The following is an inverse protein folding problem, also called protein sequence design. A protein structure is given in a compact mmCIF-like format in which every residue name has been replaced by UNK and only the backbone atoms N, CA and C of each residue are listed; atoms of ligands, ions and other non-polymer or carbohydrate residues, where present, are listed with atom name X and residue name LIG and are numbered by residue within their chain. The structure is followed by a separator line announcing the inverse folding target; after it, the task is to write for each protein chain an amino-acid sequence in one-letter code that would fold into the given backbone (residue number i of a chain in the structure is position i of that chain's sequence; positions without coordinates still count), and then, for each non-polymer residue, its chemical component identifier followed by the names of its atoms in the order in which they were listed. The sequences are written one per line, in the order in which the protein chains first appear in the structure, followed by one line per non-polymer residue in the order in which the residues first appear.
data_IF_599936767468
#
_entry.id   IF_599936767468
#
_cell.length_a   1.000
_cell.length_b   1.000
_cell.length_c   1.000
_cell.angle_alpha   90.00
_cell.angle_beta   90.00
_cell.angle_gamma   90.00
#
_symmetry.space_group_name_H-M   'P 1'
#
loop_
_entity.id
_entity.type
_entity.pdbx_description
1 polymer ?
#
# COMPACT_ATOMS: atom_id res chain seq x y z
N UNK A 1 5.03 -18.27 -1.56
CA UNK A 1 3.96 -18.63 -2.62
C UNK A 1 4.04 -18.07 -3.51
N UNK A 2 3.98 -16.69 -4.17
CA UNK A 2 4.17 -16.13 -5.13
C UNK A 2 5.46 -16.78 -6.07
N UNK A 3 6.41 -17.35 -5.74
CA UNK A 3 7.63 -17.73 -6.73
C UNK A 3 6.99 -18.70 -7.69
N UNK A 4 5.59 -19.49 -6.97
CA UNK A 4 5.12 -20.63 -8.16
C UNK A 4 3.73 -19.63 -8.97
N UNK A 5 3.35 -18.88 -8.64
CA UNK A 5 2.55 -18.24 -9.51
C UNK A 5 2.59 -18.43 -10.92
N UNK A 6 1.30 -18.67 -11.40
CA UNK A 6 1.50 -18.60 -13.00
C UNK A 6 0.95 -17.07 -13.19
N UNK A 7 0.91 -16.71 -14.65
CA UNK A 7 0.55 -15.34 -15.33
C UNK A 7 -0.98 -15.72 -15.03
N UNK A 8 -1.98 -14.47 -14.34
CA UNK A 8 -3.41 -14.43 -14.37
C UNK A 8 -3.20 -14.75 -16.24
N UNK A 9 -4.64 -14.87 -16.47
CA UNK A 9 -5.09 -14.94 -17.79
C UNK A 9 -5.41 -13.32 -18.38
N UNK A 10 -5.43 -13.09 -19.72
CA UNK A 10 -5.94 -12.02 -20.12
C UNK A 10 -7.23 -11.33 -19.68
N UNK A 11 -8.28 -12.03 -19.44
CA UNK A 11 -9.20 -11.60 -18.95
C UNK A 11 -9.54 -11.34 -17.77
N UNK A 12 -8.60 -11.66 -16.90
CA UNK A 12 -8.46 -11.48 -15.78
C UNK A 12 -7.85 -10.12 -15.43
N UNK A 13 -6.51 -9.98 -16.39
CA UNK A 13 -5.95 -9.05 -15.94
C UNK A 13 -6.91 -7.26 -16.92
N UNK A 14 -7.68 -7.74 -17.88
CA UNK A 14 -8.35 -7.02 -18.45
C UNK A 14 -9.75 -6.16 -17.05
N UNK A 15 -10.40 -7.20 -16.36
CA UNK A 15 -11.25 -7.08 -15.44
C UNK A 15 -9.99 -5.85 -14.06
N UNK A 16 -9.07 -6.26 -13.64
CA UNK A 16 -8.10 -5.57 -13.06
C UNK A 16 -8.00 -4.41 -13.24
N UNK A 17 -7.35 -4.26 -14.78
CA UNK A 17 -7.23 -2.96 -15.59
C UNK A 17 -8.74 -2.14 -15.38
N UNK A 18 -9.83 -2.35 -15.44
CA UNK A 18 -10.99 -1.85 -15.36
C UNK A 18 -11.21 -1.61 -14.56
N UNK A 19 -10.94 -2.46 -12.90
CA UNK A 19 -11.29 -1.71 -11.87
C UNK A 19 -10.60 -1.08 -11.08
N UNK A 20 -9.17 -0.58 -11.70
CA UNK A 20 -8.16 0.12 -11.20
C UNK A 20 -8.29 1.60 -11.90
N UNK A 21 -8.51 1.36 -13.26
CA UNK A 21 -9.11 2.93 -13.88
C UNK A 21 -10.42 3.09 -13.82
N UNK A 22 -11.65 2.58 -13.09
CA UNK A 22 -12.82 3.26 -12.04
C UNK A 22 -12.42 3.63 -10.92
N UNK A 23 -11.73 3.83 -10.76
CA UNK A 23 -10.85 4.10 -8.76
C UNK A 23 -10.85 3.25 -7.97
N UNK A 24 -10.86 1.82 -8.58
CA UNK A 24 -10.74 1.08 -7.48
C UNK A 24 -9.46 0.65 -6.90
N UNK A 25 -8.94 0.08 -5.59
CA UNK A 25 -7.71 0.23 -5.18
C UNK A 25 -7.66 -1.12 -4.58
N UNK A 26 -6.34 -1.72 -5.46
CA UNK A 26 -5.66 -2.88 -5.37
C UNK A 26 -4.84 -3.26 -4.12
N UNK A 27 -4.93 -3.91 -3.16
CA UNK A 27 -2.92 -3.88 -2.43
C UNK A 27 -2.63 -5.58 -2.69
N UNK A 28 -1.41 -5.63 -3.16
CA UNK A 28 -0.34 -6.53 -2.65
C UNK A 28 0.50 -6.99 -2.18
N UNK A 29 0.52 -7.78 -0.96
CA UNK A 29 1.07 -8.45 0.17
C UNK A 29 1.91 -9.29 -0.76
N UNK A 30 2.91 -9.45 -0.93
CA UNK A 30 4.08 -10.20 -1.70
C UNK A 30 4.34 -10.80 -0.50
N UNK A 31 4.20 -10.48 0.97
CA UNK A 31 5.05 -11.35 2.58
C UNK A 31 6.16 -12.21 2.27
N UNK A 32 7.27 -11.41 1.67
CA UNK A 32 8.43 -11.99 1.47
C UNK A 32 9.63 -11.08 1.93
N UNK A 33 9.14 -10.44 2.95
CA UNK A 33 9.98 -9.48 3.35
C UNK A 33 10.76 -10.29 4.64
N UNK A 34 11.95 -10.93 4.80
CA UNK A 34 12.97 -11.20 5.83
C UNK A 34 13.27 -12.78 4.74
N UNK A 35 12.68 -13.12 3.46
CA UNK A 35 13.64 -14.29 2.83
C UNK A 35 14.75 -13.91 2.05
N UNK A 36 15.05 -12.88 2.19
CA UNK A 36 16.48 -12.85 1.34
C UNK A 36 16.26 -11.78 -0.22
N UNK A 37 14.44 -11.48 -0.15
CA UNK A 37 14.28 -11.07 -1.24
C UNK A 37 14.53 -9.48 -1.73
N UNK A 38 15.38 -8.74 -2.59
CA UNK A 38 16.12 -7.37 -2.47
C UNK A 38 14.37 -6.22 -2.38
N UNK A 39 14.94 -5.48 -1.46
CA UNK A 39 13.75 -4.43 -0.71
C UNK A 39 13.57 -3.52 -1.72
N UNK A 40 14.15 -3.74 -3.55
CA UNK A 40 13.41 -3.15 -4.34
C UNK A 40 12.16 -3.48 -5.30
N UNK A 41 11.15 -3.18 -5.72
CA UNK A 41 10.02 -3.58 -6.10
C UNK A 41 10.07 -2.74 -7.62
N UNK A 42 11.33 -3.19 -8.68
CA UNK A 42 11.01 -2.94 -10.06
C UNK A 42 10.34 -3.83 -10.33
N UNK A 43 9.40 -3.91 -10.88
CA UNK A 43 8.55 -4.03 -12.04
C UNK A 43 8.97 -4.45 -13.49
N UNK A 44 10.66 -3.73 -13.41
CA UNK A 44 11.22 -4.18 -14.76
C UNK A 44 12.23 -4.64 -14.73
N UNK A 45 12.52 -5.28 -13.72
CA UNK A 45 13.68 -5.75 -12.97
C UNK A 45 14.53 -7.24 -14.00
N UNK A 46 15.50 -7.60 -14.89
CA UNK A 46 16.05 -8.54 -15.47
C UNK A 46 15.48 -9.85 -14.43
N UNK A 47 14.40 -10.50 -14.98
CA UNK A 47 14.32 -11.47 -14.10
C UNK A 47 12.56 -11.39 -13.41
N UNK A 48 12.14 -10.37 -13.30
CA UNK A 48 11.09 -10.20 -13.12
C UNK A 48 10.67 -10.89 -11.45
N UNK A 49 10.08 -9.95 -10.63
CA UNK A 49 9.58 -10.42 -9.71
C UNK A 49 8.21 -11.53 -9.38
N UNK A 50 8.12 -12.20 -8.42
CA UNK A 50 6.90 -13.26 -8.98
C UNK A 50 5.74 -11.98 -8.76
N UNK A 51 5.50 -10.80 -8.75
CA UNK A 51 4.29 -10.16 -8.95
C UNK A 51 4.45 -9.53 -9.95
N UNK A 52 5.70 -9.56 -10.60
CA UNK A 52 5.55 -8.83 -11.82
C UNK A 52 5.31 -9.62 -12.92
N UNK A 53 6.18 -10.89 -12.48
CA UNK A 53 5.22 -11.98 -13.83
C UNK A 53 4.12 -12.35 -13.41
N UNK A 54 3.18 -12.10 -12.38
CA UNK A 54 1.93 -12.53 -12.18
C UNK A 54 0.89 -11.59 -12.98
N UNK A 55 1.25 -9.90 -12.83
CA UNK A 55 0.63 -8.92 -13.37
C UNK A 55 1.50 -8.59 -14.99
N UNK A 56 1.79 -8.90 -15.37
CA UNK A 56 2.85 -9.04 -16.61
C UNK A 56 2.81 -8.13 -18.05
N UNK A 57 1.35 -7.94 -18.10
CA UNK A 57 0.30 -7.65 -18.91
C UNK A 57 -0.14 -6.54 -18.06
N UNK A 58 -0.45 -5.86 -17.31
CA UNK A 58 -1.10 -4.88 -16.99
C UNK A 58 -0.08 -3.20 -16.99
N UNK A 59 -0.80 -2.85 -17.36
CA UNK A 59 -0.36 -1.30 -17.46
C UNK A 59 0.10 -1.08 -15.91
N UNK A 60 1.26 -1.11 -14.99
CA UNK A 60 1.33 -0.78 -13.58
C UNK A 60 2.45 0.81 -13.85
N UNK A 61 1.38 1.60 -13.29
CA UNK A 61 2.54 2.83 -12.88
C UNK A 61 3.27 2.44 -11.88
N UNK A 62 4.58 3.82 -12.70
CA UNK A 62 5.82 3.90 -11.53
C UNK A 62 5.52 3.64 -10.12
N UNK A 63 6.00 3.37 -9.17
CA UNK A 63 6.12 2.98 -7.63
C UNK A 63 7.27 3.66 -6.99
N UNK A 64 6.74 4.53 -6.18
CA UNK A 64 7.92 4.96 -5.37
C UNK A 64 7.34 4.48 -3.62
N UNK A 65 8.35 4.73 -2.86
CA UNK A 65 7.46 4.20 -1.26
C UNK A 65 7.16 5.65 -0.83
N UNK A 66 6.54 5.15 -0.03
CA UNK A 66 5.48 6.14 0.70
C UNK A 66 5.85 7.15 0.90
N UNK A 67 5.70 8.85 0.44
CA UNK A 67 6.32 9.67 1.00
C UNK A 67 5.66 9.87 2.13
N UNK A 68 6.80 10.83 2.88
CA UNK A 68 6.27 11.18 4.37
C UNK A 68 5.15 12.13 4.38
N UNK A 69 5.13 12.85 3.46
CA UNK A 69 3.69 13.84 3.18
C UNK A 69 2.40 13.15 2.75
N UNK A 70 2.59 12.30 2.71
CA UNK A 70 1.61 11.40 1.45
C UNK A 70 0.32 11.05 2.60
N UNK A 71 -1.06 11.39 1.74
CA UNK A 71 -2.30 11.18 2.55
C UNK A 71 -2.53 9.84 3.33
N UNK A 72 -1.66 8.73 3.31
CA UNK A 72 -1.79 7.41 3.81
C UNK A 72 -1.27 7.96 5.25
N UNK A 73 -0.02 8.70 5.43
CA UNK A 73 0.92 8.94 6.38
C UNK A 73 -0.49 9.66 7.73
N UNK A 74 -1.30 10.05 7.45
CA UNK A 74 -2.72 11.36 7.95
C UNK A 74 -3.72 10.67 7.39
N UNK A 75 -4.23 10.04 6.96
CA UNK A 75 -5.82 9.85 6.52
C UNK A 75 -6.83 9.39 8.10
N UNK A 76 -5.81 9.04 9.35
CA UNK A 76 -6.41 9.12 10.07
C UNK A 76 -5.22 9.24 11.36
N UNK A 77 -4.69 7.78 11.24
CA UNK A 77 -3.37 8.37 12.30
C UNK A 77 -2.26 8.71 12.04
N UNK A 78 -1.63 9.36 12.23
CA UNK A 78 -0.62 9.95 12.09
C UNK A 78 0.65 8.95 12.04
N UNK A 79 1.34 8.45 11.17
CA UNK A 79 2.22 7.59 10.70
C UNK A 79 3.35 7.39 10.40
N UNK A 80 4.39 7.22 10.50
CA UNK A 80 5.79 7.34 10.02
C UNK A 80 6.19 6.03 9.38
N UNK A 81 5.78 4.80 9.75
CA UNK A 81 5.81 3.86 9.37
C UNK A 81 4.88 2.76 9.05
N UNK A 82 5.09 1.65 8.10
CA UNK A 82 3.68 1.14 7.67
C UNK A 82 4.25 -0.79 8.06
N UNK A 83 4.68 -1.28 9.42
CA UNK A 83 4.69 -2.36 9.82
C UNK A 83 3.20 -2.97 9.52
N UNK A 84 3.89 -4.55 9.03
CA UNK A 84 3.02 -5.49 9.53
C UNK A 84 3.23 -6.61 10.24
N UNK A 85 3.12 -7.97 9.98
CA UNK A 85 4.17 -8.98 10.94
C UNK A 85 5.74 -8.72 10.71
N UNK A 86 5.79 -7.85 9.26
CA UNK A 86 7.28 -8.17 9.31
C UNK A 86 7.38 -5.93 9.40
N UNK A 87 8.68 -5.48 10.37
CA UNK A 87 8.75 -4.07 10.15
C UNK A 87 9.56 -3.23 9.62
N UNK A 88 10.33 -4.01 8.46
CA UNK A 88 11.52 -3.57 7.65
C UNK A 88 11.12 -3.02 6.26
N UNK A 89 9.93 -3.53 5.96
CA UNK A 89 9.71 -3.63 4.39
C UNK A 89 8.78 -2.35 4.07
N UNK A 90 9.07 -1.62 3.06
CA UNK A 90 8.71 -0.36 2.79
C UNK A 90 6.99 -0.78 1.81
N UNK A 91 5.85 0.53 2.01
CA UNK A 91 4.76 0.55 1.26
C UNK A 91 5.18 1.02 0.43
N UNK A 92 4.33 0.08 -0.93
CA UNK A 92 4.56 1.14 -2.09
C UNK A 92 3.64 1.78 -2.80
N UNK A 93 3.45 3.48 -3.48
CA UNK A 93 2.25 3.52 -3.78
C UNK A 93 2.59 4.14 -5.33
N UNK A 94 1.66 4.63 -6.20
CA UNK A 94 2.02 5.12 -7.50
C UNK A 94 2.81 6.29 -7.52
N UNK A 95 3.74 6.46 -8.13
CA UNK A 95 4.45 8.11 -7.95
C UNK A 95 3.78 8.83 -8.14
N UNK A 96 3.87 10.10 -8.05
CA UNK A 96 3.48 11.28 -8.59
C UNK A 96 4.15 11.71 -10.04
N UNK A 97 3.07 12.32 -10.97
CA UNK A 97 3.84 11.91 -12.31
C UNK A 97 4.12 13.45 -12.10
N UNK A 98 5.47 13.70 -12.80
CA UNK A 98 5.98 15.32 -13.24
C UNK A 98 4.65 15.83 -14.18
N UNK A 99 4.70 17.11 -13.20
CA UNK A 99 3.92 18.25 -13.72
C UNK A 99 3.62 18.02 -15.62
N UNK A 100 4.76 18.07 -16.02
CA UNK A 100 4.99 17.84 -17.62
C UNK A 100 4.64 17.05 -18.36
N UNK A 101 4.18 15.40 -18.07
CA UNK A 101 4.47 14.13 -18.82
C UNK A 101 2.69 13.35 -18.02
N UNK A 102 1.51 13.00 -19.44
CA UNK A 102 0.75 12.35 -19.35
C UNK A 102 -0.42 13.21 -19.06
N UNK A 103 -1.18 13.73 -19.82
CA UNK A 103 -2.72 13.82 -19.75
C UNK A 103 -3.36 12.76 -19.60
N UNK A 104 -2.84 11.57 -19.83
CA UNK A 104 -3.20 10.13 -20.20
C UNK A 104 -3.46 9.19 -18.64
N UNK A 105 -2.37 9.79 -17.93
CA UNK A 105 -2.20 9.24 -16.37
C UNK A 105 -2.71 9.82 -15.19
N UNK A 106 -2.81 11.12 -15.67
CA UNK A 106 -4.02 11.69 -14.39
C UNK A 106 -5.27 11.50 -14.49
N UNK A 107 -6.07 10.98 -15.67
CA UNK A 107 -7.28 10.87 -15.71
C UNK A 107 -7.34 9.56 -14.51
N UNK A 108 -6.01 8.67 -14.08
CA UNK A 108 -6.02 7.84 -13.55
C UNK A 108 -6.60 7.69 -11.69
N UNK A 109 -6.78 9.02 -11.62
CA UNK A 109 -6.48 9.30 -10.36
C UNK A 109 -7.55 10.27 -10.46
N UNK A 110 -8.89 9.84 -10.06
CA UNK A 110 -10.27 10.45 -10.39
C UNK A 110 -10.19 11.04 -8.65
N UNK A 111 -9.60 10.69 -7.75
CA UNK A 111 -9.97 10.91 -6.35
C UNK A 111 -7.95 11.33 -5.41
N UNK A 112 -7.13 11.22 -6.41
CA UNK A 112 -5.66 11.62 -5.41
C UNK A 112 -5.62 9.96 -4.93
N UNK A 113 -6.36 9.38 -5.29
CA UNK A 113 -5.55 7.85 -4.36
C UNK A 113 -5.17 7.16 -5.72
N UNK A 114 -3.99 6.50 -4.90
CA UNK A 114 -3.15 5.33 -5.65
C UNK A 114 -3.99 4.30 -6.01
N UNK A 115 -4.17 3.75 -7.24
CA UNK A 115 -5.01 2.49 -7.70
C UNK A 115 -4.70 0.97 -7.11
N UNK A 116 -2.85 0.96 -6.68
CA UNK A 116 -2.35 -0.04 -6.51
C UNK A 116 -0.99 0.32 -5.13
N UNK A 117 -1.54 -0.48 -4.22
CA UNK A 117 -0.34 -0.36 -3.48
C UNK A 117 0.40 -1.75 -2.88
N UNK A 118 1.44 -2.19 -2.47
CA UNK A 118 2.52 -2.79 -2.36
C UNK A 118 3.47 -2.91 -1.47
N UNK A 119 3.28 -4.06 -1.05
CA UNK A 119 4.15 -4.20 0.47
C UNK A 119 4.72 -5.72 0.42
N UNK A 120 5.49 -5.71 1.30
CA UNK A 120 6.25 -7.22 1.79
C UNK A 120 5.75 -7.92 3.13
N UNK A 121 5.53 -6.81 4.24
CA UNK A 121 5.37 -6.82 5.33
C UNK A 121 4.40 -7.53 6.08
N UNK A 122 3.81 -8.32 5.52
CA UNK A 122 2.56 -9.62 5.39
C UNK A 122 1.14 -8.71 6.51
N UNK A 123 0.76 -7.74 5.99
CA UNK A 123 -0.38 -7.31 6.47
C UNK A 123 -1.33 -8.13 7.49
N UNK A 124 -1.55 -8.85 6.61
CA UNK A 124 -3.19 -9.83 6.91
C UNK A 124 -2.75 -10.78 8.11
N UNK A 125 -1.21 -11.02 8.12
CA UNK A 125 -1.03 -11.90 8.88
C UNK A 125 -0.70 -11.31 10.48
N UNK A 126 -0.64 -10.34 10.31
CA UNK A 126 -0.16 -9.06 10.96
C UNK A 126 -1.64 -9.11 12.14
N UNK A 127 -2.97 -8.95 11.38
CA UNK A 127 -4.12 -8.77 11.91
C UNK A 127 -5.00 -9.86 12.21
N UNK A 128 -4.11 -11.29 11.70
CA UNK A 128 -5.28 -12.37 11.71
C UNK A 128 -5.33 -12.59 13.25
N UNK A 129 -6.70 -12.62 13.84
CA UNK A 129 -6.45 -13.60 15.17
C UNK A 129 -7.56 -14.60 15.21
N UNK A 130 -7.34 -15.49 15.93
CA UNK A 130 -8.19 -16.65 16.35
C UNK A 130 -9.93 -15.98 16.97
N UNK A 131 -10.74 -17.10 17.44
CA UNK A 131 -11.96 -17.08 17.89
C UNK A 131 -11.92 -16.17 19.48
N UNK A 132 -10.57 -16.20 19.66
CA UNK A 132 -10.65 -15.81 21.30
C UNK A 132 -9.69 -14.45 21.17
N UNK A 133 -10.03 -13.71 20.28
CA UNK A 133 -9.17 -12.22 19.78
C UNK A 133 -7.63 -12.41 19.93
N UNK A 134 -6.70 -13.75 19.63
CA UNK A 134 -5.39 -13.87 20.14
C UNK A 134 -5.00 -13.91 18.64
N UNK A 135 -3.87 -13.20 18.56
CA UNK A 135 -2.89 -13.22 17.34
C UNK A 135 -2.79 -14.46 17.26
N UNK A 136 -2.68 -15.17 15.45
CA UNK A 136 -2.58 -16.32 15.01
C UNK A 136 -1.11 -15.97 14.48
N UNK A 137 -0.29 -15.16 14.57
CA UNK A 137 0.95 -15.10 13.85
C UNK A 137 1.78 -13.83 14.63
N UNK A 138 2.73 -14.37 15.58
CA UNK A 138 3.68 -13.27 16.04
C UNK A 138 4.38 -12.10 15.12
N UNK A 139 3.96 -11.19 15.70
CA UNK A 139 5.05 -9.93 14.55
C UNK A 139 6.83 -9.84 14.81
N UNK A 140 7.36 -9.30 14.07
CA UNK A 140 8.53 -9.55 14.22
C UNK A 140 9.42 -8.10 13.58
N UNK A 141 10.50 -7.66 14.24
CA UNK A 141 11.17 -8.42 15.70
C UNK A 141 10.03 -7.71 16.75
N UNK A 142 9.26 -7.01 16.43
CA UNK A 142 8.36 -6.63 17.72
C UNK A 142 7.41 -7.32 19.20
N UNK A 143 6.76 -6.14 18.97
CA UNK A 143 5.90 -6.39 20.54
C UNK A 143 4.40 -6.08 20.08
N UNK A 144 3.25 -6.09 21.10
CA UNK A 144 2.46 -5.79 20.76
C UNK A 144 2.03 -4.22 20.20
N UNK A 145 2.94 -3.11 20.14
CA UNK A 145 2.91 -1.48 19.88
C UNK A 145 3.63 -1.71 18.27
N UNK A 146 3.94 -3.02 17.99
CA UNK A 146 4.29 -2.99 16.29
C UNK A 146 2.80 -3.48 15.56
N UNK A 147 2.41 -3.91 16.08
CA UNK A 147 0.72 -5.07 16.10
C UNK A 147 -0.47 -3.72 15.91
N UNK A 148 -0.40 -3.16 16.49
CA UNK A 148 -1.33 -1.79 17.02
C UNK A 148 -0.75 -0.95 16.13
N UNK A 149 0.49 -1.15 15.60
CA UNK A 149 0.43 0.15 14.72
C UNK A 149 -0.35 -0.63 12.71
N UNK A 150 0.09 -2.14 13.10
CA UNK A 150 -0.19 -2.49 12.10
C UNK A 150 -1.84 -2.52 11.45
N UNK A 151 -2.21 -2.74 12.86
CA UNK A 151 -4.01 -2.54 12.57
C UNK A 151 -4.24 -1.03 12.46
N UNK A 152 -3.06 0.26 13.03
CA UNK A 152 -3.57 1.45 12.11
C UNK A 152 -3.43 1.53 10.70
N UNK A 153 -2.27 1.00 10.64
CA UNK A 153 -1.79 0.52 8.58
C UNK A 153 -3.15 0.36 8.07
N UNK A 154 -3.83 -0.30 9.02
CA UNK A 154 -4.93 -1.16 8.18
C UNK A 154 -6.17 0.10 7.92
N UNK A 155 -6.75 0.52 9.30
CA UNK A 155 -7.16 1.96 9.27
C UNK A 155 -7.08 3.01 8.59
N UNK A 156 -5.62 3.37 8.22
CA UNK A 156 -5.42 4.45 7.25
C UNK A 156 -5.47 4.15 5.86
N UNK A 157 -5.38 2.88 5.43
CA UNK A 157 -5.56 2.27 4.30
C UNK A 157 -6.76 2.31 3.89
N UNK A 158 -8.03 2.04 4.91
CA UNK A 158 -9.40 1.73 4.27
C UNK A 158 -9.89 3.34 4.63
N UNK A 159 -9.41 4.07 4.99
CA UNK A 159 -9.86 5.80 5.33
C UNK A 159 -9.41 6.33 4.07
N UNK A 160 -8.08 6.35 3.04
CA UNK A 160 -7.61 6.87 2.22
C UNK A 160 -8.51 6.16 0.94
N UNK A 161 -9.11 4.69 0.75
CA UNK A 161 -9.63 4.63 0.05
C UNK A 161 -10.84 4.55 -0.42
N UNK A 162 -11.57 5.06 0.70
CA UNK A 162 -13.11 5.82 0.77
C UNK A 162 -12.99 7.39 1.15
N UNK A 163 -12.11 7.79 1.53
CA UNK A 163 -12.25 9.48 1.39
C UNK A 163 -10.96 10.18 0.27
N UNK A 164 -9.93 9.76 -0.54
CA UNK A 164 -8.93 10.43 -0.81
C UNK A 164 -8.13 10.84 -0.22
N UNK A 165 -7.65 12.42 -0.83
CA UNK A 165 -7.18 13.81 0.03
C UNK A 165 -8.04 14.52 0.75
N UNK A 166 -9.91 14.25 0.99
CA UNK A 166 -10.44 15.21 1.53
C UNK A 166 -10.52 14.97 2.85
N UNK A 167 -10.41 14.48 3.53
CA UNK A 167 -9.99 14.09 4.63
C UNK A 167 -8.92 14.04 5.58
N UNK A 168 -8.32 14.24 4.96
CA UNK A 168 -6.62 14.69 5.14
C UNK A 168 -6.44 16.17 6.24
N UNK A 169 -7.00 16.94 5.06
CA UNK A 169 -6.80 18.03 5.34
C UNK A 169 -7.87 18.62 7.17
N UNK A 170 -9.16 17.55 6.72
CA UNK A 170 -9.94 18.20 7.21
C UNK A 170 -10.04 17.34 9.02
N UNK A 171 -9.04 16.32 9.06
CA UNK A 171 -8.87 15.57 10.32
C UNK A 171 -8.19 16.34 10.98
N UNK A 172 -6.55 16.61 10.52
CA UNK A 172 -5.49 17.14 10.87
C UNK A 172 -5.81 18.69 11.14
N UNK A 173 -5.99 19.55 10.32
CA UNK A 173 -6.00 20.99 9.97
C UNK A 173 -6.26 21.49 11.48
N UNK A 174 -7.40 21.24 12.44
CA UNK A 174 -7.78 21.18 13.51
C UNK A 174 -6.70 21.37 14.89
N UNK A 175 -6.06 19.69 14.76
CA UNK A 175 -4.99 19.69 15.77
C UNK A 175 -3.56 20.15 15.65
N UNK A 176 -3.31 20.43 14.35
CA UNK A 176 -2.59 21.19 13.81
C UNK A 176 -2.63 22.46 14.22
N UNK A 177 -3.60 23.17 13.84
CA UNK A 177 -4.04 24.63 14.73
C UNK A 177 -4.16 24.98 16.05
N UNK A 178 -4.38 23.81 16.61
CA UNK A 178 -4.15 24.04 18.46
C UNK A 178 -3.10 23.87 18.58
N UNK A 179 -1.96 22.97 17.84
CA UNK A 179 -0.63 22.85 18.13
C UNK A 179 0.21 24.12 17.66
N UNK A 180 0.09 25.07 16.92
CA UNK A 180 0.47 26.55 16.10
C UNK A 180 -0.38 27.48 16.98
N UNK A 181 -0.97 26.93 17.81
CA UNK A 181 -1.71 28.29 18.69
C UNK A 181 -1.13 28.19 20.03
N UNK A 182 -0.61 27.27 20.49
CA UNK A 182 0.32 27.28 21.64
C UNK A 182 1.66 27.86 21.84
#
# INVERSE_FOLDING_TARGET
MLATARPLADATLAKIDAYMKQGGMIIFDTKDYGQGVPTGFSFRAEGGTPLARLLGNLDIPRLEPVPENHVLTKSFYLLRSFPGRWDGGQLWVEAEAPHDSDQGRQARRVDGVSSILVTSNDFASAWALDERNQPLYPVVPGDERQREMAFRTGVNIVMYALTGNYKADQVHVPALLERLGQ
#
